data_IF_113194017921
#
_entry.id   IF_113194017921
#
_cell.length_a   1.000
_cell.length_b   1.000
_cell.length_c   1.000
_cell.angle_alpha   90.00
_cell.angle_beta   90.00
_cell.angle_gamma   90.00
#
_symmetry.space_group_name_H-M   'P 1'
#
loop_
_entity.id
_entity.type
_entity.pdbx_description
1 polymer ?
#
# COMPACT_ATOMS: atom_id res chain seq x y z
N UNK A 1 -54.80 33.28 3.69
CA UNK A 1 -54.08 34.44 3.32
C UNK A 1 -52.34 34.40 2.72
N UNK A 2 -52.50 34.93 1.73
CA UNK A 2 -52.47 35.53 0.79
C UNK A 2 -52.38 34.85 -0.83
N UNK A 3 -53.01 35.44 -1.53
CA UNK A 3 -52.98 35.33 -3.27
C UNK A 3 -52.61 36.04 -4.03
N UNK A 4 -51.81 36.87 -5.22
CA UNK A 4 -52.72 35.86 -6.10
C UNK A 4 -51.67 35.79 -7.70
N UNK A 5 -52.70 35.14 -8.68
CA UNK A 5 -51.99 34.84 -10.33
C UNK A 5 -53.22 35.47 -11.24
N UNK A 6 -52.71 36.61 -12.19
CA UNK A 6 -53.30 36.19 -13.45
C UNK A 6 -52.31 36.45 -14.78
N UNK A 7 -51.95 35.76 -15.88
CA UNK A 7 -51.67 36.07 -17.01
C UNK A 7 -51.06 35.16 -18.13
N UNK A 8 -51.67 34.17 -18.79
CA UNK A 8 -52.62 33.82 -19.46
C UNK A 8 -52.71 34.36 -21.19
N UNK A 9 -52.07 33.53 -22.22
CA UNK A 9 -52.75 33.55 -23.02
C UNK A 9 -52.15 32.06 -23.84
N UNK A 10 -52.42 30.93 -24.06
CA UNK A 10 -53.77 30.64 -24.56
C UNK A 10 -53.62 31.00 -26.29
N UNK A 11 -53.50 29.65 -26.96
CA UNK A 11 -54.31 28.80 -28.10
C UNK A 11 -53.43 28.51 -29.37
N UNK A 12 -53.67 27.14 -29.64
CA UNK A 12 -54.99 26.31 -29.73
C UNK A 12 -55.14 25.06 -31.01
N UNK A 13 -54.96 23.82 -30.83
CA UNK A 13 -56.12 22.94 -31.55
C UNK A 13 -55.23 22.81 -33.25
N UNK A 14 -55.70 21.85 -33.40
CA UNK A 14 -56.23 20.24 -33.42
C UNK A 14 -55.86 19.06 -34.45
N UNK A 15 -56.81 18.05 -33.84
CA UNK A 15 -56.62 16.49 -34.90
C UNK A 15 -57.53 17.13 -35.74
N UNK A 16 -57.72 15.99 -36.61
CA UNK A 16 -57.17 14.65 -36.90
C UNK A 16 -57.31 13.81 -38.55
N UNK A 17 -57.11 12.30 -38.05
CA UNK A 17 -57.37 11.19 -39.26
C UNK A 17 -58.35 11.24 -40.34
N UNK A 18 -58.04 10.61 -41.22
CA UNK A 18 -58.68 9.16 -41.66
C UNK A 18 -58.71 9.31 -43.12
N UNK A 19 -58.67 7.84 -44.23
CA UNK A 19 -58.89 7.72 -45.28
C UNK A 19 -58.38 8.07 -46.68
N UNK A 20 -58.35 6.55 -47.31
CA UNK A 20 -57.38 6.46 -48.54
C UNK A 20 -58.62 6.29 -50.13
N UNK A 21 -57.28 6.53 -50.85
CA UNK A 21 -58.41 5.93 -52.04
C UNK A 21 -57.60 5.78 -53.51
N UNK A 22 -57.57 4.40 -54.21
CA UNK A 22 -56.80 4.21 -55.44
C UNK A 22 -56.82 4.83 -56.63
N UNK A 23 -55.93 4.96 -57.39
CA UNK A 23 -56.67 4.70 -59.02
C UNK A 23 -55.11 3.97 -59.80
N UNK A 24 -55.07 3.43 -60.53
CA UNK A 24 -54.41 2.73 -61.26
C UNK A 24 -53.80 3.28 -62.98
N UNK A 25 -53.15 3.13 -63.66
CA UNK A 25 -52.66 1.78 -64.23
C UNK A 25 -51.86 1.33 -64.90
N UNK A 26 -51.20 -0.04 -65.49
CA UNK A 26 -50.40 -0.79 -66.19
C UNK A 26 -49.87 -0.18 -67.51
N UNK A 27 -48.54 -0.55 -67.82
CA UNK A 27 -47.99 -0.90 -69.07
C UNK A 27 -47.52 -2.21 -68.38
N UNK A 28 -47.97 -3.42 -69.60
CA UNK A 28 -46.96 -4.58 -69.59
C UNK A 28 -46.42 -5.41 -70.73
N UNK A 29 -45.50 -6.08 -70.66
CA UNK A 29 -44.66 -6.65 -71.97
C UNK A 29 -44.23 -8.11 -71.74
N UNK A 30 -44.29 -8.91 -72.43
CA UNK A 30 -43.54 -10.12 -71.96
C UNK A 30 -42.14 -10.89 -73.27
N UNK A 31 -41.17 -11.71 -72.48
CA UNK A 31 -40.62 -12.69 -72.69
C UNK A 31 -39.69 -13.24 -71.60
N UNK A 32 -40.12 -14.95 -72.00
CA UNK A 32 -39.40 -16.27 -70.79
C UNK A 32 -38.92 -16.57 -72.27
N UNK A 33 -38.04 -18.10 -72.40
CA UNK A 33 -37.37 -18.44 -71.51
C UNK A 33 -35.77 -19.52 -71.90
N UNK A 34 -35.41 -19.81 -71.07
CA UNK A 34 -34.92 -21.21 -70.91
C UNK A 34 -34.22 -21.80 -69.67
N UNK A 35 -34.44 -22.43 -68.96
CA UNK A 35 -34.31 -23.82 -68.11
C UNK A 35 -33.89 -25.31 -68.98
N UNK A 36 -32.74 -26.19 -68.90
CA UNK A 36 -32.89 -27.04 -67.60
C UNK A 36 -32.07 -28.55 -68.12
N UNK A 37 -32.03 -29.37 -67.16
CA UNK A 37 -32.52 -29.70 -65.92
C UNK A 37 -31.11 -30.72 -65.57
N UNK A 38 -30.42 -31.94 -65.08
CA UNK A 38 -31.39 -32.36 -64.14
C UNK A 38 -31.51 -31.71 -62.78
N UNK A 39 -31.79 -32.33 -61.87
CA UNK A 39 -32.73 -33.25 -60.78
C UNK A 39 -32.33 -34.51 -60.18
N UNK A 40 -32.07 -34.60 -58.72
CA UNK A 40 -32.40 -35.64 -58.69
C UNK A 40 -32.95 -35.59 -56.79
N UNK A 41 -34.48 -35.07 -56.70
CA UNK A 41 -34.47 -35.02 -54.87
C UNK A 41 -35.52 -36.57 -54.87
N UNK A 42 -35.02 -36.82 -53.85
CA UNK A 42 -36.35 -37.87 -52.95
C UNK A 42 -35.99 -37.37 -51.47
N UNK A 43 -37.41 -37.20 -51.29
CA UNK A 43 -37.99 -37.27 -50.20
C UNK A 43 -37.78 -38.13 -48.81
N UNK A 44 -37.89 -37.76 -47.83
CA UNK A 44 -38.29 -38.46 -46.48
C UNK A 44 -38.77 -37.67 -46.03
N UNK A 45 -39.79 -37.91 -44.64
CA UNK A 45 -40.70 -36.82 -44.08
C UNK A 45 -40.10 -37.10 -42.64
N UNK A 46 -40.05 -35.69 -41.83
CA UNK A 46 -39.85 -35.13 -40.65
C UNK A 46 -40.26 -36.10 -39.18
N UNK A 47 -39.08 -36.08 -38.42
CA UNK A 47 -39.98 -36.26 -36.68
C UNK A 47 -38.51 -35.35 -36.24
N UNK A 48 -39.28 -34.73 -35.10
CA UNK A 48 -38.15 -33.55 -34.74
C UNK A 48 -37.08 -33.88 -33.89
N UNK A 49 -35.80 -33.50 -33.70
CA UNK A 49 -34.91 -33.78 -33.39
C UNK A 49 -34.65 -32.63 -32.55
N UNK A 50 -34.77 -32.69 -31.36
CA UNK A 50 -35.07 -31.33 -30.65
C UNK A 50 -32.94 -31.16 -30.56
N UNK A 51 -32.79 -30.38 -31.06
CA UNK A 51 -31.10 -29.99 -30.58
C UNK A 51 -30.71 -28.85 -29.70
N UNK A 52 -30.37 -29.72 -28.55
CA UNK A 52 -29.56 -29.17 -27.11
C UNK A 52 -29.10 -28.14 -27.63
N UNK A 53 -28.97 -26.94 -27.51
CA UNK A 53 -28.48 -25.76 -26.94
C UNK A 53 -27.43 -26.06 -26.38
N UNK A 54 -26.09 -26.44 -26.91
CA UNK A 54 -24.89 -26.80 -26.28
C UNK A 54 -24.49 -25.22 -25.67
N UNK A 55 -24.79 -24.52 -24.55
CA UNK A 55 -24.32 -23.59 -23.77
C UNK A 55 -23.36 -23.61 -23.82
N UNK A 56 -21.77 -22.78 -24.47
CA UNK A 56 -20.77 -22.35 -24.33
C UNK A 56 -20.22 -22.39 -22.76
N UNK A 57 -19.37 -23.17 -22.74
CA UNK A 57 -19.07 -23.16 -21.07
C UNK A 57 -18.58 -21.03 -20.86
N UNK A 58 -18.96 -20.82 -19.80
CA UNK A 58 -18.48 -19.61 -19.53
C UNK A 58 -17.47 -19.07 -19.58
N UNK A 59 -16.82 -17.97 -20.33
CA UNK A 59 -15.55 -17.21 -20.22
C UNK A 59 -14.48 -17.73 -19.06
N UNK A 60 -13.70 -18.65 -19.14
CA UNK A 60 -12.81 -18.66 -17.70
C UNK A 60 -12.55 -17.08 -17.33
N UNK A 61 -12.75 -16.75 -16.41
CA UNK A 61 -12.87 -15.20 -16.11
C UNK A 61 -11.39 -15.23 -15.97
N UNK A 62 -10.62 -14.38 -16.31
CA UNK A 62 -9.24 -13.95 -16.24
C UNK A 62 -8.88 -13.50 -14.81
N UNK A 63 -8.29 -14.68 -14.46
CA UNK A 63 -7.15 -14.62 -13.45
C UNK A 63 -6.33 -12.99 -13.36
N UNK A 64 -7.00 -11.90 -12.76
CA UNK A 64 -6.06 -10.89 -12.57
C UNK A 64 -4.66 -11.10 -12.13
N UNK A 65 -4.13 -11.30 -13.17
CA UNK A 65 -2.38 -11.49 -12.81
C UNK A 65 -2.30 -10.62 -11.30
N UNK A 66 -2.33 -11.06 -10.19
CA UNK A 66 -2.13 -10.22 -8.69
C UNK A 66 -0.70 -9.66 -9.27
N UNK A 67 -0.80 -8.26 -9.17
CA UNK A 67 0.53 -7.70 -9.37
C UNK A 67 1.26 -7.45 -8.04
N UNK A 68 2.15 -7.59 -8.17
CA UNK A 68 3.72 -8.25 -7.60
C UNK A 68 4.22 -6.66 -6.74
N UNK A 69 4.05 -6.72 -5.33
CA UNK A 69 4.57 -5.51 -4.73
C UNK A 69 6.12 -5.26 -4.99
N UNK A 70 6.20 -3.82 -4.72
CA UNK A 70 7.80 -3.15 -5.15
C UNK A 70 8.30 -3.40 -3.33
N UNK A 71 9.29 -3.66 -3.56
CA UNK A 71 10.40 -3.78 -2.16
C UNK A 71 10.56 -4.83 -1.88
N UNK A 72 11.91 -5.23 -1.01
CA UNK A 72 11.88 -6.27 -0.36
C UNK A 72 11.10 -7.78 0.15
N UNK A 73 11.36 -8.89 -0.48
CA UNK A 73 10.72 -10.14 0.21
C UNK A 73 11.00 -10.10 1.51
N UNK A 74 9.78 -10.07 2.36
CA UNK A 74 10.80 -10.90 3.75
C UNK A 74 9.02 -9.86 4.85
N UNK A 75 9.00 -10.26 5.62
CA UNK A 75 8.04 -9.42 7.13
C UNK A 75 8.86 -8.38 7.83
N UNK A 76 10.34 -8.85 8.01
CA UNK A 76 10.84 -8.11 9.07
C UNK A 76 11.48 -6.90 8.04
N UNK A 77 10.76 -5.93 7.62
CA UNK A 77 10.92 -4.45 7.02
C UNK A 77 10.99 -3.61 7.81
N UNK A 78 11.98 -3.03 7.63
CA UNK A 78 11.99 -1.60 8.42
C UNK A 78 12.18 -0.51 7.71
N UNK A 79 11.61 1.21 8.60
CA UNK A 79 11.52 2.04 7.89
C UNK A 79 13.13 2.95 8.48
N UNK A 80 13.21 4.12 7.50
CA UNK A 80 14.23 4.74 8.19
C UNK A 80 13.87 6.04 8.19
N UNK A 81 14.10 6.88 9.05
CA UNK A 81 13.69 8.44 9.29
C UNK A 81 14.62 8.91 8.73
N UNK A 82 14.01 9.66 7.52
CA UNK A 82 14.71 10.78 7.07
C UNK A 82 14.64 12.31 6.69
N UNK A 83 15.63 13.24 6.74
CA UNK A 83 15.19 14.59 6.61
C UNK A 83 16.90 15.61 6.55
N UNK A 84 16.47 16.99 6.46
CA UNK A 84 17.49 18.00 6.56
C UNK A 84 17.79 17.54 8.01
N UNK A 85 18.95 18.21 8.40
CA UNK A 85 19.47 18.61 9.53
C UNK A 85 18.34 19.53 10.10
N UNK A 86 18.39 19.53 11.30
CA UNK A 86 17.58 20.40 12.48
C UNK A 86 15.66 20.66 11.94
N UNK A 87 15.59 19.50 11.10
CA UNK A 87 13.77 19.74 11.27
C UNK A 87 12.84 18.82 12.06
N UNK A 88 13.84 18.63 13.02
CA UNK A 88 13.14 17.22 14.55
C UNK A 88 13.24 16.42 14.31
N UNK A 89 14.45 15.68 13.47
CA UNK A 89 14.32 14.08 13.13
C UNK A 89 14.49 13.24 14.18
N UNK A 90 16.29 13.60 15.40
CA UNK A 90 16.34 12.86 16.39
C UNK A 90 15.67 13.20 17.90
N UNK A 91 14.69 14.36 17.38
CA UNK A 91 13.91 14.57 19.05
C UNK A 91 12.71 13.85 18.37
N UNK A 92 12.22 13.73 17.32
CA UNK A 92 10.85 12.96 16.95
C UNK A 92 11.76 11.43 17.15
N UNK A 93 12.83 10.76 16.57
CA UNK A 93 13.31 9.63 17.03
C UNK A 93 13.58 9.34 18.62
N UNK A 94 13.95 10.18 19.22
CA UNK A 94 13.93 10.25 21.38
C UNK A 94 12.83 9.68 21.24
N UNK A 95 11.21 10.51 20.99
CA UNK A 95 9.87 10.63 21.42
C UNK A 95 9.40 8.79 21.13
N UNK A 96 9.59 8.59 19.98
CA UNK A 96 9.42 6.78 19.77
C UNK A 96 10.26 6.37 20.60
N UNK A 97 11.58 6.50 20.56
CA UNK A 97 11.82 5.25 21.28
C UNK A 97 11.56 5.24 23.00
N UNK A 98 11.32 6.63 23.58
CA UNK A 98 10.56 6.58 24.83
C UNK A 98 9.52 6.25 25.20
N UNK A 99 8.33 5.68 23.89
CA UNK A 99 7.08 5.43 24.00
C UNK A 99 7.94 3.80 24.11
N UNK A 100 8.91 2.85 23.58
CA UNK A 100 9.44 1.69 23.78
C UNK A 100 9.89 0.83 24.90
N UNK A 101 11.13 2.16 25.63
CA UNK A 101 11.87 2.14 26.78
C UNK A 101 11.01 1.61 27.97
N UNK A 102 9.61 1.34 28.22
CA UNK A 102 8.70 1.32 29.15
C UNK A 102 8.67 -0.23 29.25
N UNK A 103 9.00 -1.27 27.91
CA UNK A 103 8.52 -2.73 28.07
C UNK A 103 9.60 -3.38 27.65
N UNK A 104 10.80 -3.14 26.75
CA UNK A 104 11.65 -3.67 26.54
C UNK A 104 12.55 -4.38 27.52
N UNK A 105 12.04 -5.90 27.56
CA UNK A 105 11.88 -7.22 28.47
C UNK A 105 12.56 -8.63 27.75
N UNK A 106 11.79 -9.09 26.37
CA UNK A 106 11.72 -9.96 25.86
C UNK A 106 12.11 -10.40 24.58
N UNK A 107 13.67 -9.66 24.33
CA UNK A 107 14.15 -10.49 23.56
C UNK A 107 15.71 -10.09 23.54
N UNK A 108 16.45 -11.64 24.13
CA UNK A 108 17.99 -11.37 24.72
C UNK A 108 18.73 -11.85 23.86
N UNK A 109 18.44 -11.72 22.32
CA UNK A 109 19.17 -11.94 21.26
C UNK A 109 19.58 -11.50 19.85
N UNK A 110 18.53 -9.79 20.42
CA UNK A 110 18.74 -8.88 19.30
C UNK A 110 19.93 -7.90 19.90
N UNK A 111 20.46 -7.56 19.22
CA UNK A 111 21.64 -6.61 19.10
C UNK A 111 20.83 -5.62 18.40
N UNK A 112 20.07 -4.68 19.75
CA UNK A 112 19.72 -3.18 19.52
C UNK A 112 20.91 -2.62 19.29
N UNK A 113 21.54 -1.64 17.89
CA UNK A 113 22.10 -1.06 17.59
C UNK A 113 21.00 0.77 17.98
N UNK A 114 21.81 1.56 18.53
CA UNK A 114 21.41 2.60 19.20
C UNK A 114 20.47 3.36 18.13
N UNK A 115 20.38 3.00 16.98
CA UNK A 115 20.13 3.65 16.07
C UNK A 115 18.48 3.04 15.75
N UNK A 116 18.19 1.88 16.09
CA UNK A 116 17.07 1.04 15.85
C UNK A 116 16.09 1.06 16.97
N UNK A 117 15.01 1.44 16.77
CA UNK A 117 13.50 1.24 18.09
C UNK A 117 12.76 0.60 17.41
N UNK A 118 11.98 -0.05 17.87
CA UNK A 118 10.96 -1.18 17.91
C UNK A 118 9.67 -0.73 18.24
N UNK A 119 8.84 0.18 17.58
CA UNK A 119 7.87 1.09 18.43
C UNK A 119 6.08 0.00 18.37
N UNK A 120 5.82 -0.54 18.74
CA UNK A 120 4.63 -1.09 19.21
C UNK A 120 2.97 -0.10 18.07
N UNK A 121 2.37 -1.12 17.12
CA UNK A 121 1.69 -0.48 16.67
C UNK A 121 0.65 -0.98 17.40
N UNK A 122 -0.59 0.46 18.00
CA UNK A 122 -1.65 0.47 18.16
C UNK A 122 -2.66 0.04 17.37
N UNK A 123 -3.37 -1.61 18.25
CA UNK A 123 -4.41 -2.30 16.88
C UNK A 123 -5.51 -2.21 18.57
N UNK A 124 -6.96 -1.25 17.93
CA UNK A 124 -8.25 -1.56 19.63
C UNK A 124 -8.81 -3.32 19.47
N UNK A 125 -8.00 -3.88 17.94
CA UNK A 125 -8.71 -5.39 17.74
C UNK A 125 -7.99 -5.91 19.10
N UNK A 126 -6.30 -5.86 19.12
CA UNK A 126 -5.76 -6.42 19.88
C UNK A 126 -5.87 -6.12 21.13
N UNK A 127 -6.38 -5.00 22.08
CA UNK A 127 -6.47 -4.56 22.79
C UNK A 127 -7.87 -5.48 23.36
N UNK A 128 -8.91 -5.74 22.81
CA UNK A 128 -10.09 -6.19 22.75
C UNK A 128 -9.69 -7.74 23.00
N UNK A 129 -9.15 -8.19 22.23
CA UNK A 129 -8.63 -9.90 22.84
C UNK A 129 -8.13 -9.93 24.08
N UNK A 130 -6.62 -9.11 24.43
CA UNK A 130 -6.55 -8.98 25.42
C UNK A 130 -7.49 -9.03 26.71
N UNK A 131 -8.73 -8.40 26.68
CA UNK A 131 -9.73 -8.12 27.51
C UNK A 131 -10.25 -9.27 27.33
N UNK A 132 -10.68 -9.71 26.35
CA UNK A 132 -11.80 -10.96 26.37
C UNK A 132 -10.74 -12.19 26.67
N UNK A 133 -9.72 -12.89 26.61
CA UNK A 133 -8.92 -14.08 26.76
C UNK A 133 -8.02 -14.11 28.13
N UNK A 134 -7.42 -12.41 28.42
CA UNK A 134 -6.57 -12.19 29.62
C UNK A 134 -5.76 -13.15 29.77
N UNK A 135 -4.35 -13.34 28.98
CA UNK A 135 -3.67 -13.96 28.71
C UNK A 135 -2.58 -13.61 29.46
N UNK A 136 -1.27 -15.00 29.75
CA UNK A 136 -0.81 -14.52 30.53
C UNK A 136 0.40 -13.48 30.08
N UNK A 137 0.69 -13.83 28.70
CA UNK A 137 1.39 -12.91 27.23
C UNK A 137 0.94 -12.18 26.79
N UNK A 138 1.28 -10.53 26.49
CA UNK A 138 0.59 -10.25 25.61
C UNK A 138 1.62 -9.34 24.70
N UNK A 139 1.55 -9.80 23.42
CA UNK A 139 2.64 -9.30 22.20
C UNK A 139 1.85 -8.50 21.59
N UNK A 140 2.04 -7.46 21.33
CA UNK A 140 1.78 -6.46 20.32
C UNK A 140 2.30 -6.91 18.87
N UNK A 141 2.31 -6.15 17.34
CA UNK A 141 2.81 -5.80 16.48
C UNK A 141 3.59 -5.05 16.74
N UNK A 142 5.15 -4.89 16.01
CA UNK A 142 6.20 -4.10 16.20
C UNK A 142 6.52 -3.19 14.92
N UNK A 143 7.10 -1.86 14.52
CA UNK A 143 7.50 -1.14 13.40
C UNK A 143 8.77 -0.84 13.98
N UNK A 144 9.38 -2.18 13.02
CA UNK A 144 11.13 -1.19 13.02
C UNK A 144 11.31 0.05 12.27
N UNK A 145 12.33 1.01 13.14
CA UNK A 145 12.27 2.37 13.06
C UNK A 145 13.67 2.58 12.88
N UNK A 146 14.68 3.34 12.56
CA UNK A 146 15.57 3.47 12.51
C UNK A 146 16.28 5.03 12.19
N UNK A 147 16.72 5.23 12.87
CA UNK A 147 16.95 7.05 13.11
C UNK A 147 18.39 7.14 11.69
N UNK A 148 17.99 7.68 10.74
CA UNK A 148 19.36 7.75 9.68
C UNK A 148 19.68 9.42 10.09
N UNK A 149 21.21 9.46 9.82
CA UNK A 149 21.98 10.96 9.93
C UNK A 149 21.28 12.03 9.44
N UNK A 150 21.29 12.98 9.21
CA UNK A 150 20.80 14.55 8.56
C UNK A 150 21.64 14.23 7.07
N UNK A 151 20.71 14.45 6.23
CA UNK A 151 21.20 14.76 4.60
C UNK A 151 21.76 15.68 4.56
N UNK A 152 22.96 16.29 3.74
CA UNK A 152 23.51 17.33 3.29
C UNK A 152 23.06 17.58 1.90
N UNK A 153 23.04 19.06 1.15
CA UNK A 153 22.78 18.75 -0.59
C UNK A 153 24.39 18.30 -0.77
N UNK A 154 24.52 17.70 -2.06
CA UNK A 154 25.33 17.73 -2.31
C UNK A 154 25.84 16.11 -2.23
N UNK A 155 24.71 15.21 -1.60
CA UNK A 155 25.12 13.88 -0.91
C UNK A 155 25.39 12.80 -2.12
N UNK A 156 25.33 12.88 -3.23
CA UNK A 156 25.09 12.05 -4.21
C UNK A 156 26.65 12.12 -5.10
N UNK A 157 26.72 13.22 -5.37
CA UNK A 157 28.76 13.80 -5.86
C UNK A 157 29.76 13.60 -4.78
N UNK A 158 29.27 13.18 -3.94
CA UNK A 158 30.18 12.73 -2.58
C UNK A 158 31.26 13.42 -1.89
N UNK A 159 30.58 14.61 -1.94
CA UNK A 159 30.92 15.65 -0.87
C UNK A 159 30.75 16.22 0.63
N UNK A 160 31.15 14.84 1.32
CA UNK A 160 30.99 14.56 2.68
C UNK A 160 30.24 13.34 3.11
N UNK A 161 29.63 13.62 4.03
CA UNK A 161 29.29 12.16 4.80
C UNK A 161 27.92 12.13 4.31
N UNK A 162 27.01 12.10 2.44
CA UNK A 162 25.83 12.07 2.51
C UNK A 162 26.26 10.72 1.86
N UNK A 163 27.21 9.76 1.27
CA UNK A 163 27.43 8.66 0.77
C UNK A 163 27.25 8.00 2.24
N UNK A 164 27.60 7.84 3.29
CA UNK A 164 26.97 6.86 4.27
C UNK A 164 25.78 6.83 4.47
N UNK A 165 25.34 8.14 4.56
CA UNK A 165 23.26 8.36 4.62
C UNK A 165 22.95 7.68 3.26
N UNK A 166 22.87 7.56 2.40
CA UNK A 166 22.63 6.68 1.06
C UNK A 166 22.62 5.04 1.41
N UNK A 167 23.72 4.98 2.03
CA UNK A 167 24.23 3.38 2.40
C UNK A 167 23.03 2.91 3.04
N UNK A 168 22.71 3.79 4.33
CA UNK A 168 21.76 3.85 5.43
C UNK A 168 20.11 3.73 4.86
N UNK A 169 19.77 4.61 3.94
CA UNK A 169 18.68 4.53 3.18
C UNK A 169 18.42 3.07 2.53
N UNK A 170 19.46 2.65 1.87
CA UNK A 170 19.09 1.36 1.05
C UNK A 170 19.00 -0.36 2.14
N UNK A 171 19.16 -0.02 3.28
CA UNK A 171 18.94 -0.63 4.49
C UNK A 171 17.42 -0.83 4.42
N UNK A 172 16.99 0.17 4.89
CA UNK A 172 15.49 0.17 4.78
C UNK A 172 14.71 -0.26 3.70
N UNK A 173 13.53 -0.42 4.32
CA UNK A 173 12.49 -0.87 3.12
C UNK A 173 11.47 0.13 3.15
N UNK A 174 11.00 1.07 3.91
CA UNK A 174 11.01 2.63 3.60
C UNK A 174 11.12 3.75 4.16
N UNK A 175 10.33 5.35 4.04
CA UNK A 175 11.42 6.53 4.28
C UNK A 175 10.24 6.87 5.15
N UNK A 176 9.84 7.31 6.42
CA UNK A 176 9.32 8.64 7.19
C UNK A 176 9.98 9.44 6.57
N UNK A 177 9.83 10.83 5.65
CA UNK A 177 10.60 11.92 5.16
C UNK A 177 9.75 12.97 5.99
N UNK A 178 10.63 13.57 7.19
CA UNK A 178 10.50 14.71 8.03
C UNK A 178 10.18 15.92 7.29
N UNK A 179 9.76 16.75 7.60
CA UNK A 179 9.64 18.01 6.33
C UNK A 179 9.18 19.08 7.56
N UNK A 180 10.22 20.28 7.69
CA UNK A 180 10.26 21.28 8.51
C UNK A 180 8.93 22.30 8.41
N UNK A 181 8.03 22.70 8.87
CA UNK A 181 7.26 23.63 8.96
C UNK A 181 6.61 24.26 9.61
N UNK A 182 7.68 24.62 10.35
CA UNK A 182 7.47 25.93 11.56
C UNK A 182 8.85 26.72 11.94
N UNK A 183 8.61 28.18 11.77
CA UNK A 183 9.81 29.49 11.59
C UNK A 183 10.12 29.39 13.42
N UNK A 184 11.61 29.11 13.62
CA UNK A 184 12.07 29.08 14.54
C UNK A 184 13.27 29.68 14.36
N UNK A 185 13.37 31.06 15.27
CA UNK A 185 14.81 32.26 15.28
C UNK A 185 15.95 31.26 15.53
N UNK A 186 15.90 30.89 16.85
CA UNK A 186 16.64 30.02 17.47
C UNK A 186 17.47 28.73 16.38
N UNK A 187 16.84 27.99 15.85
CA UNK A 187 16.71 27.14 14.56
C UNK A 187 17.57 27.22 13.42
N UNK A 188 19.00 27.52 13.37
CA UNK A 188 19.35 27.99 11.90
C UNK A 188 19.03 26.53 11.00
N UNK A 189 18.64 27.24 9.36
CA UNK A 189 18.35 26.17 8.57
C UNK A 189 19.47 26.58 7.46
N UNK A 190 20.20 25.31 7.23
CA UNK A 190 21.12 24.86 6.12
C UNK A 190 20.97 26.05 5.02
N UNK A 191 19.89 25.68 4.47
CA UNK A 191 19.79 27.00 3.12
C UNK A 191 19.68 28.09 3.36
N UNK A 192 19.70 28.30 4.76
CA UNK A 192 19.56 29.66 5.59
C UNK A 192 17.93 30.14 5.61
N UNK A 193 17.01 29.99 4.52
CA UNK A 193 15.94 30.26 4.75
C UNK A 193 14.69 28.63 4.80
N UNK A 194 13.90 29.00 6.09
CA UNK A 194 12.77 27.71 5.97
C UNK A 194 12.21 27.65 4.77
N UNK A 195 11.83 26.71 3.88
CA UNK A 195 11.41 26.37 2.72
C UNK A 195 10.96 24.86 2.38
N UNK A 196 9.98 24.18 3.16
CA UNK A 196 10.09 23.03 3.06
C UNK A 196 9.84 22.39 1.76
N UNK A 197 9.32 22.79 0.10
CA UNK A 197 9.23 22.30 -0.80
C UNK A 197 10.94 22.75 -1.45
N UNK A 198 11.68 23.02 -1.26
CA UNK A 198 13.13 23.17 -1.47
C UNK A 198 13.77 21.56 -0.65
N UNK A 199 13.80 22.02 0.29
CA UNK A 199 14.05 20.84 1.20
C UNK A 199 13.51 19.12 0.75
N UNK A 200 11.96 18.80 0.25
CA UNK A 200 11.53 18.03 -0.34
C UNK A 200 12.01 17.83 -1.70
N UNK A 201 12.50 18.94 -2.65
CA UNK A 201 12.64 18.50 -4.13
C UNK A 201 14.35 18.40 -3.74
N UNK A 202 15.32 18.87 -2.86
CA UNK A 202 16.62 18.41 -2.49
C UNK A 202 16.66 17.24 -2.18
N UNK A 203 15.96 16.46 -1.10
CA UNK A 203 16.06 15.13 -0.83
C UNK A 203 15.45 13.99 -2.46
N UNK A 204 14.24 14.42 -2.66
CA UNK A 204 13.96 13.73 -3.91
C UNK A 204 14.74 13.43 -5.18
N UNK A 205 15.51 14.70 -5.34
CA UNK A 205 16.43 14.87 -6.61
C UNK A 205 17.74 14.15 -6.32
N UNK A 206 18.51 14.46 -4.80
CA UNK A 206 19.20 13.58 -4.45
C UNK A 206 19.04 11.72 -4.35
N UNK A 207 18.09 11.18 -4.05
CA UNK A 207 17.67 10.06 -4.05
C UNK A 207 17.88 9.37 -5.90
N UNK A 208 16.90 10.38 -6.68
CA UNK A 208 16.78 10.11 -7.81
C UNK A 208 18.67 10.18 -8.50
N UNK A 209 19.53 10.97 -8.39
CA UNK A 209 20.71 11.24 -9.21
C UNK A 209 21.39 9.74 -8.49
N UNK A 210 21.47 9.03 -7.38
CA UNK A 210 22.02 8.45 -6.55
C UNK A 210 21.70 7.17 -7.42
N UNK A 211 20.30 6.91 -8.12
CA UNK A 211 19.46 5.78 -8.58
C UNK A 211 20.13 5.46 -9.75
N UNK A 212 20.22 6.74 -10.74
CA UNK A 212 20.78 7.04 -11.55
C UNK A 212 22.37 6.35 -12.00
N UNK A 213 22.97 6.94 -11.25
CA UNK A 213 24.06 6.27 -11.01
C UNK A 213 24.53 4.94 -10.99
N UNK A 214 23.24 3.97 -9.91
CA UNK A 214 23.37 2.82 -10.06
C UNK A 214 23.22 2.22 -10.82
N UNK A 215 21.88 2.41 -11.80
CA UNK A 215 21.38 2.09 -12.72
C UNK A 215 22.34 1.96 -13.63
N UNK A 216 22.64 3.25 -14.11
CA UNK A 216 23.65 3.23 -15.21
C UNK A 216 25.13 2.44 -14.81
N UNK A 217 25.77 1.86 -13.91
CA UNK A 217 26.34 1.36 -13.77
C UNK A 217 26.62 -0.42 -13.82
N UNK A 218 25.08 -0.68 -13.38
CA UNK A 218 24.19 -1.96 -13.70
C UNK A 218 24.00 -2.31 -15.07
N UNK A 219 23.39 -1.25 -15.78
CA UNK A 219 23.30 -1.47 -17.09
C UNK A 219 24.39 -1.60 -17.60
N UNK A 220 25.38 -1.18 -17.83
CA UNK A 220 26.90 -1.57 -18.19
C UNK A 220 27.07 -3.11 -18.08
N UNK A 221 26.99 -3.09 -17.01
CA UNK A 221 27.42 -4.82 -16.18
C UNK A 221 26.57 -5.51 -16.82
N UNK A 222 25.61 -5.59 -17.20
CA UNK A 222 24.49 -6.21 -17.84
C UNK A 222 24.76 -6.44 -19.53
N UNK A 223 25.38 -5.24 -20.34
CA UNK A 223 25.46 -4.95 -21.27
C UNK A 223 26.71 -5.57 -21.57
N UNK A 224 27.97 -5.68 -20.32
CA UNK A 224 28.71 -6.33 -20.94
C UNK A 224 29.06 -7.53 -20.88
N UNK A 225 28.34 -8.46 -19.83
CA UNK A 225 27.79 -9.77 -19.60
C UNK A 225 27.13 -10.45 -21.22
N UNK A 226 25.83 -9.46 -21.82
CA UNK A 226 25.43 -9.63 -22.46
C UNK A 226 25.87 -10.09 -23.84
N UNK A 227 27.11 -9.36 -24.43
CA UNK A 227 28.15 -9.31 -25.58
C UNK A 227 28.23 -10.83 -25.97
N UNK A 228 28.43 -12.10 -24.78
CA UNK A 228 28.97 -13.43 -25.39
C UNK A 228 27.50 -13.92 -25.25
N UNK A 229 26.35 -13.87 -25.62
CA UNK A 229 25.11 -14.37 -25.24
C UNK A 229 24.71 -14.93 -26.67
N UNK A 230 23.84 -15.61 -27.29
CA UNK A 230 23.40 -15.97 -28.62
C UNK A 230 21.93 -15.58 -27.96
N UNK A 231 21.03 -16.10 -29.48
CA UNK A 231 19.49 -15.64 -28.94
C UNK A 231 18.68 -17.01 -29.21
N UNK A 232 19.35 -17.90 -28.65
CA UNK A 232 19.04 -19.62 -28.53
C UNK A 232 18.80 -19.74 -27.56
N UNK A 233 19.10 -19.72 -26.27
CA UNK A 233 18.65 -20.15 -24.94
C UNK A 233 17.32 -19.41 -24.31
N UNK A 234 16.78 -19.65 -23.45
CA UNK A 234 15.57 -19.12 -22.36
C UNK A 234 16.17 -18.34 -21.78
N UNK A 235 17.45 -18.29 -21.13
CA UNK A 235 18.42 -17.74 -20.05
C UNK A 235 18.62 -16.36 -20.93
N UNK A 236 19.22 -16.38 -21.97
CA UNK A 236 19.56 -15.18 -23.33
C UNK A 236 18.46 -14.04 -23.37
N UNK A 237 17.33 -14.37 -23.71
CA UNK A 237 15.82 -14.21 -23.53
C UNK A 237 15.47 -13.35 -22.48
N UNK A 238 15.64 -14.02 -21.13
CA UNK A 238 15.47 -13.26 -19.99
C UNK A 238 16.58 -12.16 -19.41
N UNK A 239 17.82 -12.04 -19.75
CA UNK A 239 18.83 -11.43 -19.68
C UNK A 239 18.47 -10.09 -20.49
N UNK A 240 18.04 -10.25 -21.81
CA UNK A 240 17.79 -8.96 -22.58
C UNK A 240 16.01 -8.52 -21.90
N UNK A 241 15.15 -8.76 -21.94
CA UNK A 241 13.73 -8.90 -20.93
C UNK A 241 13.98 -7.54 -19.54
N UNK A 242 15.73 -8.58 -19.18
CA UNK A 242 16.39 -7.61 -17.67
C UNK A 242 16.93 -6.39 -18.56
N UNK A 243 17.70 -6.16 -19.26
CA UNK A 243 18.27 -4.92 -19.98
C UNK A 243 17.61 -4.32 -20.17
N UNK A 244 16.22 -4.27 -20.63
CA UNK A 244 14.89 -3.47 -21.58
C UNK A 244 14.42 -3.08 -20.64
N UNK A 245 14.33 -3.54 -19.17
CA UNK A 245 13.71 -3.48 -18.16
C UNK A 245 14.81 -2.15 -17.36
N UNK A 246 15.78 -2.57 -17.41
CA UNK A 246 16.62 -1.15 -16.76
C UNK A 246 17.00 -0.45 -17.66
N UNK A 247 16.93 -0.25 -18.94
CA UNK A 247 16.95 0.67 -19.77
C UNK A 247 15.41 1.72 -19.36
N UNK A 248 14.13 1.19 -19.21
CA UNK A 248 13.37 1.64 -19.38
C UNK A 248 13.46 2.45 -18.16
N UNK A 249 14.24 1.63 -17.17
CA UNK A 249 13.80 2.29 -15.31
C UNK A 249 15.07 3.80 -15.19
N UNK A 250 16.44 3.18 -16.04
CA UNK A 250 17.00 4.70 -16.44
C UNK A 250 15.98 5.89 -16.81
N UNK A 251 15.27 5.63 -18.36
CA UNK A 251 14.81 6.44 -18.57
C UNK A 251 13.26 7.18 -17.73
N UNK A 252 12.66 6.30 -16.73
CA UNK A 252 11.82 7.46 -16.14
C UNK A 252 12.48 8.09 -14.76
N UNK A 253 13.79 7.82 -14.98
CA UNK A 253 14.86 8.58 -13.97
C UNK A 253 15.23 9.63 -14.51
N UNK A 254 16.01 10.03 -15.45
CA UNK A 254 16.37 11.09 -16.36
C UNK A 254 15.02 11.52 -17.05
N UNK A 255 14.89 11.33 -18.07
CA UNK A 255 13.26 11.68 -19.07
C UNK A 255 12.30 12.41 -18.12
N UNK A 256 11.82 11.05 -17.42
CA UNK A 256 10.64 11.58 -16.84
C UNK A 256 10.76 12.10 -15.69
N UNK A 257 11.65 11.90 -15.42
CA UNK A 257 11.96 13.12 -13.57
C UNK A 257 11.12 12.47 -12.58
N UNK A 258 10.67 10.92 -12.91
CA UNK A 258 9.92 10.53 -12.01
C UNK A 258 10.89 9.21 -10.86
N UNK A 259 10.26 9.07 -10.09
CA UNK A 259 10.55 7.83 -9.03
C UNK A 259 9.67 6.67 -9.56
N UNK A 260 10.34 5.69 -9.29
CA UNK A 260 10.14 4.53 -9.57
C UNK A 260 8.89 3.96 -9.11
N UNK A 261 8.82 4.06 -7.92
CA UNK A 261 7.78 3.61 -7.34
C UNK A 261 6.33 4.34 -7.95
N UNK A 262 6.37 5.39 -8.77
CA UNK A 262 5.18 5.74 -9.06
C UNK A 262 5.15 5.61 -10.90
N UNK A 263 6.02 4.58 -11.22
CA UNK A 263 6.38 4.09 -12.48
C UNK A 263 5.17 2.94 -12.95
N UNK A 264 4.82 2.87 -14.43
CA UNK A 264 4.07 1.46 -14.58
C UNK A 264 4.44 0.63 -14.58
N UNK A 265 4.64 -0.63 -14.05
CA UNK A 265 5.67 -1.95 -14.32
C UNK A 265 4.61 -3.26 -14.11
N UNK A 266 5.39 -4.01 -15.08
CA UNK A 266 4.58 -5.63 -15.10
C UNK A 266 5.17 -6.03 -14.21
N UNK A 267 4.70 -7.56 -13.67
CA UNK A 267 5.24 -8.62 -12.61
C UNK A 267 6.30 -8.58 -12.98
N UNK A 268 7.04 -9.30 -14.03
CA UNK A 268 8.27 -9.45 -14.45
C UNK A 268 9.38 -8.53 -14.26
N UNK A 269 8.95 -6.96 -14.67
CA UNK A 269 9.69 -5.74 -14.56
C UNK A 269 10.07 -5.77 -12.93
N UNK A 270 8.73 -5.84 -11.96
CA UNK A 270 8.66 -5.66 -10.73
C UNK A 270 9.98 -6.49 -10.15
N UNK A 271 10.12 -8.04 -10.45
CA UNK A 271 10.91 -8.79 -9.93
C UNK A 271 12.11 -8.52 -9.85
N UNK A 272 12.58 -7.61 -11.29
CA UNK A 272 13.87 -7.01 -11.73
C UNK A 272 14.00 -5.77 -10.83
N UNK A 273 13.66 -5.05 -10.90
CA UNK A 273 13.33 -3.88 -9.89
C UNK A 273 13.70 -4.34 -8.57
N UNK A 274 12.87 -5.33 -8.02
CA UNK A 274 13.08 -5.24 -6.25
C UNK A 274 14.66 -6.29 -6.26
N UNK A 275 15.30 -6.68 -7.66
CA UNK A 275 16.67 -6.90 -7.21
C UNK A 275 17.57 -5.50 -7.09
N UNK A 276 17.04 -4.91 -8.04
CA UNK A 276 18.19 -3.58 -7.63
C UNK A 276 18.19 -2.78 -5.99
N UNK A 277 17.51 -3.44 -5.36
CA UNK A 277 16.95 -2.09 -4.34
C UNK A 277 17.11 -0.73 -4.42
N UNK A 278 16.60 -0.38 -5.92
CA UNK A 278 16.68 1.15 -5.43
C UNK A 278 16.09 1.78 -4.62
N UNK A 279 16.40 3.23 -4.18
CA UNK A 279 15.72 4.27 -3.06
C UNK A 279 14.37 4.68 -3.99
N UNK A 280 14.81 4.96 -4.77
CA UNK A 280 13.19 5.52 -5.42
C UNK A 280 12.10 4.48 -5.35
N UNK A 281 12.29 3.51 -5.44
CA UNK A 281 11.17 2.27 -5.52
C UNK A 281 10.35 2.34 -3.76
N UNK A 282 11.32 2.63 -3.04
CA UNK A 282 10.68 2.47 -1.34
C UNK A 282 9.43 3.34 -1.40
N UNK A 283 8.20 3.31 -0.37
CA UNK A 283 7.42 4.06 -0.25
C UNK A 283 7.75 4.92 0.82
N UNK A 284 7.34 5.95 1.08
CA UNK A 284 7.03 7.37 1.63
C UNK A 284 6.28 8.01 2.10
N UNK A 285 6.61 8.35 3.49
CA UNK A 285 5.55 9.15 4.15
C UNK A 285 5.76 10.56 4.75
N UNK A 286 4.94 10.81 4.33
CA UNK A 286 5.62 12.45 4.91
C UNK A 286 5.35 13.08 6.10
N UNK A 287 6.44 12.91 7.01
CA UNK A 287 5.98 13.47 8.51
C UNK A 287 6.10 14.98 8.60
N UNK A 288 5.10 15.76 8.46
CA UNK A 288 5.06 17.64 8.60
C UNK A 288 5.19 17.92 10.30
N UNK A 289 6.13 18.43 10.34
CA UNK A 289 6.36 18.72 11.66
C UNK A 289 5.99 20.39 12.03
N UNK A 290 5.15 20.36 12.70
CA UNK A 290 4.51 21.68 13.03
C UNK A 290 4.74 22.25 14.34
N UNK A 291 5.16 23.79 14.48
CA UNK A 291 4.41 24.33 16.18
C UNK A 291 3.67 23.63 16.80
N UNK A 292 3.40 23.77 18.08
CA UNK A 292 2.10 22.88 18.63
C UNK A 292 1.05 24.17 18.32
N UNK A 293 1.09 25.56 18.38
CA UNK A 293 -0.27 26.37 18.05
C UNK A 293 -0.04 25.61 16.29
N UNK A 294 0.48 25.87 15.70
CA UNK A 294 -0.16 25.41 14.48
C UNK A 294 -0.96 24.11 14.67
N UNK A 295 -0.75 23.13 14.96
CA UNK A 295 -1.02 21.45 14.65
C UNK A 295 -2.13 21.68 15.96
N UNK A 296 -2.75 22.65 17.13
CA UNK A 296 -3.45 22.52 17.79
C UNK A 296 -4.79 23.18 16.52
N UNK A 297 -4.29 24.42 16.30
CA UNK A 297 -5.13 25.35 15.38
C UNK A 297 -5.47 24.56 14.06
N UNK A 298 -5.14 23.05 13.46
CA UNK A 298 -5.42 23.05 11.95
C UNK A 298 -4.99 23.67 11.14
N UNK A 299 -3.95 24.32 11.40
CA UNK A 299 -3.36 25.63 10.08
C UNK A 299 -2.46 25.66 10.23
N UNK A 300 -1.52 26.18 8.97
CA UNK A 300 -0.46 26.54 8.77
C UNK A 300 -0.22 26.73 7.58
N UNK A 301 1.05 27.41 7.17
CA UNK A 301 1.12 28.67 5.98
C UNK A 301 1.89 27.56 4.91
N UNK A 302 2.57 26.63 5.62
CA UNK A 302 3.54 25.97 4.67
C UNK A 302 2.41 24.46 4.02
N UNK A 303 1.38 24.10 4.98
CA UNK A 303 0.79 22.50 5.12
C UNK A 303 -0.37 22.30 3.50
N UNK A 304 -0.65 23.64 2.81
CA UNK A 304 -1.54 23.79 1.75
C UNK A 304 -1.17 23.64 0.48
N UNK A 305 0.63 23.94 1.02
CA UNK A 305 1.71 23.94 -0.59
C UNK A 305 2.44 22.54 -0.73
N UNK A 306 2.89 22.15 0.61
CA UNK A 306 3.36 21.08 0.77
C UNK A 306 2.22 19.57 0.00
N UNK A 307 1.10 19.66 0.65
CA UNK A 307 0.21 18.83 0.18
C UNK A 307 0.00 19.15 -1.33
N UNK A 308 0.00 20.33 -1.88
CA UNK A 308 -0.39 20.38 -3.27
C UNK A 308 1.00 19.85 -4.03
N UNK A 309 2.16 20.06 -4.04
CA UNK A 309 3.47 19.10 -4.21
C UNK A 309 3.88 18.26 -4.19
N UNK A 310 2.69 17.60 -3.45
CA UNK A 310 2.90 15.92 -3.32
C UNK A 310 1.88 15.76 -4.36
N UNK A 311 0.80 16.03 -4.16
CA UNK A 311 -0.64 15.14 -4.90
C UNK A 311 0.21 16.02 -6.92
N UNK A 312 0.90 16.49 -7.14
CA UNK A 312 1.54 16.95 -8.63
C UNK A 312 2.61 16.26 -8.10
N UNK A 313 3.43 15.66 -8.08
CA UNK A 313 4.94 15.26 -8.01
C UNK A 313 4.51 13.60 -7.71
N UNK A 314 3.97 13.32 -6.52
CA UNK A 314 3.89 12.09 -5.89
C UNK A 314 2.70 11.76 -5.35
N UNK A 315 2.02 11.66 -6.10
CA UNK A 315 0.45 11.32 -6.18
C UNK A 315 0.06 10.22 -5.30
N UNK A 316 -0.76 9.90 -4.41
CA UNK A 316 -0.98 9.27 -3.25
C UNK A 316 -0.45 8.62 -2.12
N UNK A 317 1.23 9.56 -2.15
CA UNK A 317 1.78 9.22 -0.35
C UNK A 317 1.03 9.84 0.75
N UNK A 318 1.19 9.60 1.68
CA UNK A 318 0.73 10.01 3.03
C UNK A 318 0.77 10.92 3.59
N UNK A 319 0.46 11.95 3.62
CA UNK A 319 1.37 13.28 4.69
C UNK A 319 0.28 13.33 5.95
N UNK A 320 1.20 13.36 7.10
CA UNK A 320 1.02 13.38 8.55
C UNK A 320 1.14 14.99 8.94
N UNK A 321 0.50 15.45 9.43
CA UNK A 321 0.82 16.96 10.18
C UNK A 321 0.88 16.53 11.65
N UNK A 322 1.94 16.86 12.29
CA UNK A 322 2.38 16.23 13.75
C UNK A 322 3.14 17.53 14.14
N UNK A 323 3.20 17.47 15.45
CA UNK A 323 4.31 18.50 16.19
C UNK A 323 4.98 17.75 17.51
N UNK A 324 6.31 17.84 16.57
CA UNK A 324 7.08 16.70 17.65
C UNK A 324 7.49 17.35 19.37
N UNK A 325 7.56 18.82 19.38
CA UNK A 325 7.60 19.32 20.82
C UNK A 325 5.80 19.29 21.61
N UNK A 326 4.68 18.84 21.28
CA UNK A 326 3.69 18.18 21.59
C UNK A 326 4.18 16.90 21.87
N UNK A 327 4.32 15.99 21.39
CA UNK A 327 4.60 14.50 21.54
C UNK A 327 5.59 14.24 22.56
N UNK A 328 6.96 14.89 22.36
CA UNK A 328 8.06 15.01 23.61
C UNK A 328 7.52 15.56 24.98
N UNK A 329 6.26 16.55 25.13
CA UNK A 329 5.88 16.83 26.36
C UNK A 329 4.73 15.06 26.89
N UNK A 330 3.89 15.03 25.71
CA UNK A 330 2.81 13.66 25.95
C UNK A 330 3.68 12.88 26.71
N UNK A 331 4.38 12.31 26.48
CA UNK A 331 5.42 11.01 26.49
C UNK A 331 5.70 11.23 27.46
N UNK A 332 6.27 12.51 28.23
CA UNK A 332 7.06 12.20 29.91
C UNK A 332 6.06 12.97 30.77
N UNK A 333 4.26 12.66 30.20
CA UNK A 333 3.22 12.55 31.64
C UNK A 333 3.00 10.99 31.57
N UNK A 334 2.04 11.13 32.02
CA UNK A 334 1.47 9.86 32.50
C UNK A 334 -0.22 9.28 31.58
N UNK A 335 -0.61 8.30 31.36
CA UNK A 335 -1.62 8.73 30.07
C UNK A 335 -2.66 8.81 30.63
N UNK A 336 -2.97 9.08 32.01
CA UNK A 336 -4.08 9.91 32.61
C UNK A 336 -3.84 11.25 31.96
N UNK A 337 -2.99 12.03 32.60
CA UNK A 337 -2.30 13.12 32.53
C UNK A 337 -2.65 13.28 31.01
N UNK A 338 -1.72 13.03 30.02
CA UNK A 338 -1.70 13.09 28.75
C UNK A 338 -3.29 13.20 27.91
N UNK A 339 -4.02 12.12 28.40
CA UNK A 339 -5.64 12.67 28.26
C UNK A 339 -6.08 14.16 28.32
N UNK A 340 -5.94 14.52 29.28
CA UNK A 340 -6.31 15.73 30.04
C UNK A 340 -5.65 16.36 29.35
N UNK A 341 -4.60 16.88 29.61
CA UNK A 341 -3.82 17.44 28.67
C UNK A 341 -4.60 17.83 26.54
N UNK A 342 -4.57 16.45 26.43
CA UNK A 342 -4.86 16.72 25.21
C UNK A 342 -6.30 17.09 24.91
N UNK A 343 -7.24 16.77 25.99
CA UNK A 343 -8.26 17.57 26.37
C UNK A 343 -8.19 18.88 26.21
N UNK A 344 -7.82 19.73 27.20
CA UNK A 344 -7.71 21.04 27.77
C UNK A 344 -6.97 21.52 25.97
N UNK A 345 -6.35 21.03 24.90
CA UNK A 345 -5.66 21.16 23.59
C UNK A 345 -6.87 21.01 23.10
N UNK A 346 -7.87 20.83 23.26
CA UNK A 346 -8.89 20.03 21.69
C UNK A 346 -8.68 19.28 21.16
N UNK A 347 -8.29 18.71 21.13
CA UNK A 347 -7.36 16.82 20.92
C UNK A 347 -8.70 16.22 20.89
N UNK A 348 -8.59 14.55 20.35
CA UNK A 348 -9.54 13.51 20.21
C UNK A 348 -8.99 12.86 21.59
N UNK A 349 -10.06 12.79 22.72
CA UNK A 349 -9.80 11.94 23.90
C UNK A 349 -9.47 10.19 23.57
N UNK A 350 -9.81 9.91 22.42
CA UNK A 350 -9.00 8.13 21.90
C UNK A 350 -7.59 8.05 21.40
N UNK A 351 -7.14 9.58 20.70
CA UNK A 351 -6.29 9.42 20.43
C UNK A 351 -4.93 11.20 20.41
N UNK A 352 -4.85 10.71 21.95
CA UNK A 352 -3.88 12.26 22.07
C UNK A 352 -2.64 12.54 21.57
N UNK A 353 -1.93 11.65 21.40
CA UNK A 353 -1.05 11.32 20.33
C UNK A 353 -1.34 10.87 18.70
N UNK A 354 -0.16 11.58 18.15
CA UNK A 354 -0.14 11.50 16.66
C UNK A 354 0.90 10.30 16.47
N UNK A 355 1.22 9.72 16.97
CA UNK A 355 2.62 8.55 17.52
C UNK A 355 2.07 7.41 16.43
N UNK A 356 1.11 7.15 17.36
CA UNK A 356 0.05 5.89 17.18
C UNK A 356 -0.57 5.92 15.40
N UNK A 357 -0.79 7.16 14.98
CA UNK A 357 -1.09 7.33 13.88
C UNK A 357 0.18 7.50 12.52
N UNK A 358 0.97 7.50 13.52
CA UNK A 358 2.39 7.54 12.30
C UNK A 358 2.82 6.25 12.11
N UNK A 359 2.92 5.57 13.29
CA UNK A 359 3.13 3.88 13.35
C UNK A 359 2.19 3.10 12.74
N UNK A 360 0.89 2.85 12.42
CA UNK A 360 0.25 2.72 12.03
C UNK A 360 0.09 2.88 10.13
N UNK A 361 0.66 4.01 10.36
CA UNK A 361 0.40 4.44 8.84
C UNK A 361 1.93 4.13 7.88
N UNK A 362 2.76 4.50 8.55
CA UNK A 362 4.44 2.97 8.41
C UNK A 362 4.09 1.72 7.91
N UNK A 363 3.67 1.19 8.89
CA UNK A 363 2.90 -0.45 9.14
C UNK A 363 2.48 -0.54 7.56
N UNK A 364 1.50 0.03 7.92
CA UNK A 364 0.80 -0.20 5.99
C UNK A 364 0.87 0.22 4.81
N UNK A 365 2.37 1.07 4.69
CA UNK A 365 2.69 1.64 3.54
C UNK A 365 3.84 0.90 3.23
N UNK A 366 4.22 0.03 4.32
CA UNK A 366 5.10 -1.46 3.90
C UNK A 366 4.01 -2.83 3.30
N UNK A 367 3.23 -2.54 3.49
CA UNK A 367 2.47 -3.42 3.09
C UNK A 367 2.07 -4.29 4.03
N UNK A 368 2.25 -4.11 5.26
CA UNK A 368 2.55 -5.14 6.57
C UNK A 368 1.00 -5.17 6.56
N UNK A 369 0.12 -6.43 7.17
CA UNK A 369 -0.83 -6.69 7.58
C UNK A 369 -0.58 -7.57 8.87
N UNK A 370 -1.85 -7.59 9.64
CA UNK A 370 -1.12 -8.88 11.18
C UNK A 370 -2.27 -9.66 11.26
N UNK A 371 -2.14 -11.03 11.89
CA UNK A 371 -2.88 -12.00 12.05
C UNK A 371 -2.81 -12.21 13.89
N UNK A 372 -3.28 -12.75 14.34
CA UNK A 372 -3.92 -13.23 15.86
C UNK A 372 -3.27 -14.80 15.82
N UNK A 373 -2.74 -15.38 17.44
CA UNK A 373 -3.02 -15.96 17.87
C UNK A 373 -3.37 -15.54 19.28
N UNK A 374 -4.54 -16.30 19.69
CA UNK A 374 -5.45 -16.03 20.68
C UNK A 374 -5.47 -17.35 21.90
N UNK A 375 -5.34 -17.22 23.18
CA UNK A 375 -5.46 -18.73 24.11
C UNK A 375 -4.87 -17.77 25.57
N UNK A 376 -5.66 -18.47 26.62
CA UNK A 376 -5.32 -18.10 28.13
C UNK A 376 -3.83 -17.90 28.33
N UNK A 377 -2.88 -18.50 27.25
CA UNK A 377 -1.56 -18.50 27.97
C UNK A 377 -0.73 -17.26 27.22
N UNK A 378 -0.98 -17.12 25.97
CA UNK A 378 -0.53 -15.96 25.16
C UNK A 378 -1.90 -15.42 24.03
N UNK A 379 -1.83 -14.36 23.91
CA UNK A 379 -2.46 -13.52 22.84
C UNK A 379 -1.37 -12.71 22.19
N UNK A 380 -1.16 -12.42 20.95
CA UNK A 380 0.16 -12.13 20.10
C UNK A 380 -0.83 -12.02 18.38
N UNK A 381 0.45 -10.65 18.28
CA UNK A 381 0.14 -10.17 16.92
C UNK A 381 1.25 -10.56 15.70
N UNK A 382 1.16 -11.16 14.60
CA UNK A 382 1.94 -11.82 13.90
C UNK A 382 2.24 -10.90 12.73
N UNK A 383 3.20 -9.99 12.56
CA UNK A 383 3.57 -9.36 11.46
C UNK A 383 3.19 -10.23 9.98
N UNK A 384 2.35 -9.76 8.99
CA UNK A 384 3.34 -10.43 7.86
C UNK A 384 3.03 -9.66 6.63
N UNK A 385 3.50 -9.94 5.85
CA UNK A 385 3.04 -8.75 4.31
C UNK A 385 2.00 -9.87 3.42
N UNK A 386 1.32 -8.06 3.41
CA UNK A 386 -0.04 -8.16 2.31
C UNK A 386 -0.05 -9.88 1.17
N UNK A 387 -0.82 -10.55 1.07
CA UNK A 387 -0.83 -11.44 0.57
C UNK A 387 -0.05 -12.74 0.98
N UNK A 388 0.62 -12.89 1.52
CA UNK A 388 1.21 -14.07 1.92
C UNK A 388 0.28 -15.25 1.98
N UNK A 389 0.42 -16.27 2.03
CA UNK A 389 -0.49 -17.82 2.21
C UNK A 389 -0.54 -17.93 3.53
N UNK A 390 -1.52 -19.07 4.16
CA UNK A 390 -1.63 -19.71 4.79
C UNK A 390 -0.10 -20.57 5.48
N UNK A 391 0.71 -21.00 4.79
CA UNK A 391 1.91 -22.19 4.98
C UNK A 391 2.88 -21.23 5.33
N UNK A 392 3.12 -20.05 4.94
CA UNK A 392 4.13 -19.06 5.14
C UNK A 392 3.78 -18.21 5.94
N UNK A 393 2.34 -18.09 6.55
CA UNK A 393 2.13 -16.82 7.47
C UNK A 393 1.99 -18.41 8.93
N UNK A 394 1.94 -19.39 8.85
CA UNK A 394 2.44 -20.16 9.84
C UNK A 394 3.57 -20.55 10.24
N UNK A 395 4.72 -20.69 9.50
CA UNK A 395 6.20 -20.61 9.15
C UNK A 395 6.70 -19.12 10.53
N UNK A 396 6.20 -18.51 10.16
CA UNK A 396 6.65 -16.98 10.98
C UNK A 396 6.71 -17.19 12.57
N UNK A 397 5.71 -18.39 12.67
CA UNK A 397 5.60 -18.98 14.16
C UNK A 397 6.71 -19.80 14.37
N UNK A 398 6.99 -20.59 13.16
CA UNK A 398 7.74 -22.17 13.32
C UNK A 398 8.47 -22.53 11.89
N UNK A 399 9.17 -22.77 11.20
CA UNK A 399 9.65 -23.41 10.29
C UNK A 399 8.59 -24.66 9.90
N UNK A 400 8.12 -25.41 10.93
CA UNK A 400 7.79 -27.08 10.75
C UNK A 400 6.27 -26.87 10.68
N UNK A 401 5.54 -25.31 10.87
CA UNK A 401 4.53 -25.27 10.79
C UNK A 401 4.17 -24.90 8.93
N UNK A 402 5.15 -24.54 8.32
CA UNK A 402 5.15 -24.05 7.33
C UNK A 402 5.50 -25.86 6.41
N UNK A 403 6.47 -26.24 6.50
CA UNK A 403 6.96 -27.76 6.23
C UNK A 403 5.41 -28.52 6.68
N UNK A 404 5.21 -28.97 7.65
CA UNK A 404 3.79 -29.53 7.72
C UNK A 404 2.61 -29.29 7.75
N UNK A 405 2.32 -28.22 7.28
CA UNK A 405 1.49 -27.48 7.16
C UNK A 405 0.05 -28.99 6.52
N UNK A 406 -1.03 -28.51 7.67
CA UNK A 406 -2.71 -29.18 7.35
C UNK A 406 -3.38 -28.31 6.72
N UNK A 407 -3.58 -27.88 7.93
CA UNK A 407 -4.60 -26.57 7.46
C UNK A 407 -5.15 -25.60 8.75
N UNK A 408 -5.02 -24.45 8.29
CA UNK A 408 -6.19 -23.31 9.48
C UNK A 408 -6.70 -23.45 9.52
N UNK A 409 -7.28 -23.25 10.86
CA UNK A 409 -8.63 -22.89 11.47
C UNK A 409 -8.42 -21.38 11.61
N UNK A 410 -9.12 -20.77 10.71
CA UNK A 410 -9.27 -19.46 10.62
C UNK A 410 -10.48 -18.76 11.21
N UNK A 411 -11.16 -17.74 12.03
CA UNK A 411 -12.03 -16.72 12.49
C UNK A 411 -11.53 -15.46 11.56
N UNK A 412 -12.64 -14.58 11.36
CA UNK A 412 -12.27 -13.10 10.88
C UNK A 412 -12.47 -12.96 12.97
N UNK A 413 -11.78 -11.76 13.04
CA UNK A 413 -12.02 -10.86 14.39
C UNK A 413 -13.45 -10.67 14.57
N UNK A 414 -14.28 -10.08 13.19
CA UNK A 414 -15.35 -9.50 13.30
C UNK A 414 -16.54 -10.43 13.81
N UNK A 415 -16.34 -11.59 13.43
CA UNK A 415 -17.17 -12.83 13.53
C UNK A 415 -17.18 -13.40 14.90
N UNK A 416 -15.59 -13.01 15.61
CA UNK A 416 -15.91 -13.33 17.25
C UNK A 416 -16.00 -12.03 17.84
N UNK A 417 -15.92 -11.24 17.64
CA UNK A 417 -16.78 -9.69 18.12
C UNK A 417 -18.15 -9.86 18.17
N UNK A 418 -18.77 -9.92 16.82
CA UNK A 418 -20.07 -10.18 17.08
C UNK A 418 -20.85 -11.74 17.97
N UNK A 419 -20.14 -12.82 17.86
CA UNK A 419 -20.59 -13.81 18.18
C UNK A 419 -19.72 -14.09 20.02
N UNK A 420 -19.20 -12.82 20.69
CA UNK A 420 -18.15 -13.31 21.58
C UNK A 420 -17.56 -14.26 22.09
N UNK A 421 -17.41 -15.45 21.71
CA UNK A 421 -16.56 -16.32 21.78
C UNK A 421 -16.83 -17.88 20.73
N UNK A 422 -15.05 -18.08 21.07
CA UNK A 422 -15.12 -19.06 19.81
C UNK A 422 -16.04 -20.56 19.81
N UNK A 423 -16.64 -20.78 20.72
CA UNK A 423 -17.93 -22.09 20.65
C UNK A 423 -18.70 -21.37 20.11
N UNK A 424 -19.36 -20.07 19.84
CA UNK A 424 -20.60 -19.54 19.22
C UNK A 424 -20.13 -19.18 18.06
N UNK A 425 -19.00 -19.00 17.55
CA UNK A 425 -18.27 -18.90 16.24
C UNK A 425 -18.44 -20.08 15.33
N UNK A 426 -17.99 -20.90 16.04
CA UNK A 426 -17.88 -22.48 15.66
C UNK A 426 -19.25 -23.01 15.31
N UNK A 427 -20.20 -22.58 16.27
CA UNK A 427 -21.73 -23.08 15.98
C UNK A 427 -22.83 -22.53 15.18
N UNK A 428 -21.76 -21.42 14.96
CA UNK A 428 -22.41 -20.51 14.00
C UNK A 428 -21.68 -20.71 12.93
N UNK A 429 -20.99 -21.49 12.36
CA UNK A 429 -20.15 -22.08 11.15
C UNK A 429 -19.04 -21.13 10.58
N UNK A 430 -18.88 -20.23 10.62
CA UNK A 430 -17.95 -19.15 11.07
C UNK A 430 -16.63 -19.48 11.36
N UNK A 431 -16.38 -20.43 11.63
CA UNK A 431 -15.16 -20.95 12.22
C UNK A 431 -14.16 -21.54 10.61
N UNK A 432 -13.24 -21.49 9.78
CA UNK A 432 -13.49 -21.71 8.39
C UNK A 432 -11.65 -22.55 8.28
N UNK A 433 -12.10 -23.71 8.19
CA UNK A 433 -11.07 -24.61 8.16
C UNK A 433 -9.97 -24.21 6.88
N UNK A 434 -9.00 -23.75 6.89
CA UNK A 434 -8.52 -23.31 4.82
C UNK A 434 -7.33 -23.74 5.27
N UNK A 435 -7.02 -24.09 3.78
CA UNK A 435 -6.33 -25.14 3.03
C UNK A 435 -4.58 -24.01 2.38
N UNK A 436 -3.85 -24.96 1.73
CA UNK A 436 -2.31 -23.86 1.66
C UNK A 436 -2.88 -23.08 0.65
N UNK A 437 -3.65 -22.66 -0.16
CA UNK A 437 -3.99 -21.34 -1.22
C UNK A 437 -4.90 -20.63 -0.79
N UNK A 438 -4.93 -20.67 0.36
CA UNK A 438 -5.95 -19.43 1.77
C UNK A 438 -4.78 -18.28 1.56
N UNK A 439 -5.31 -16.38 1.59
CA UNK A 439 -3.89 -15.88 1.67
C UNK A 439 -4.53 -14.96 3.08
N UNK A 440 -3.92 -14.92 4.04
CA UNK A 440 -4.50 -14.19 5.21
C UNK A 440 -4.60 -12.73 5.09
N UNK A 441 -5.76 -12.49 5.88
CA UNK A 441 -6.56 -11.47 5.82
C UNK A 441 -6.19 -10.64 6.95
N UNK A 442 -6.13 -9.24 7.44
CA UNK A 442 -5.34 -8.86 8.44
C UNK A 442 -6.58 -8.75 9.26
N UNK A 443 -6.22 -8.76 10.80
CA UNK A 443 -7.00 -9.20 11.80
C UNK A 443 -7.77 -10.92 12.06
N UNK A 444 -7.37 -11.68 10.25
CA UNK A 444 -7.81 -13.16 10.95
C UNK A 444 -7.47 -13.46 12.24
N UNK A 445 -7.84 -14.55 12.61
CA UNK A 445 -7.42 -15.06 14.32
C UNK A 445 -7.07 -16.57 13.52
N UNK A 446 -5.70 -17.08 14.06
CA UNK A 446 -5.21 -18.44 13.29
C UNK A 446 -4.61 -19.14 14.06
N UNK A 447 -5.57 -20.64 13.89
CA UNK A 447 -4.74 -21.88 14.72
C UNK A 447 -4.68 -22.86 13.60
N UNK A 448 -2.93 -22.75 13.54
CA UNK A 448 -2.30 -24.00 12.83
C UNK A 448 -2.66 -25.89 13.09
N UNK A 449 -2.53 -26.30 11.65
CA UNK A 449 -2.58 -27.35 12.62
C UNK A 449 -1.22 -28.28 11.42
N UNK A 450 -0.14 -28.49 12.01
CA UNK A 450 0.74 -29.40 11.58
C UNK A 450 0.64 -31.11 11.42
N UNK A 451 0.94 -31.25 10.81
CA UNK A 451 0.64 -33.46 10.38
C UNK A 451 1.96 -33.89 11.42
N UNK A 452 1.92 -34.57 12.30
CA UNK A 452 2.89 -35.38 12.78
C UNK A 452 4.43 -35.74 12.62
#
# INVERSE_FOLDING_TARGET
>A
MPPPIPALSRKALSRPILFALRTCPRVATTSLPRCTPPTLVRTFASTPFTLKSRKMPPKKKQEVEKKIVLGRPGNNLKIGIVGLPNVGKSSFFNTLSKTDLGKSANFPYATIDPEEARIPVPDERFLWLCDLYKPKSEVPAFLTCIDIAGLTAGASTGAGLGNAFLSHVRAVDGIFQVVRAFDDAEVIHVEGDVDPLRDMQIISTELRLKDIEWVEKELDRLKKLSRNLGSVSLADKAKKEEIATVEKILKTLTEDNKDVRKGTWTNKEVEVINGLTLLTAKPITYLVNLSERDFVRKKNKWLPKIKAWIDENNPGDQLIPFSVALEERLVNLSNEEAIEEAEKLGLPKANPSALGKITTAGYASLELIRYFTCGPDEVRAWTVRKGIKAPQAAGVIHSDFEQKFVCGEIMAFDDLKEYGTEAAVKAAGKLRQQGKPYEIVDGDICYWKCGA
#
